data_IF_080130356750
#
_entry.id   IF_080130356750
#
_cell.length_a   1.000
_cell.length_b   1.000
_cell.length_c   1.000
_cell.angle_alpha   90.00
_cell.angle_beta   90.00
_cell.angle_gamma   90.00
#
_symmetry.space_group_name_H-M   'P 1'
#
loop_
_entity.id
_entity.type
_entity.pdbx_description
1 polymer ?
#
# COMPACT_ATOMS: atom_id res chain seq x y z
N UNK A 1 -26.36 3.04 -16.79
CA UNK A 1 -25.38 3.67 -15.79
C UNK A 1 -24.80 1.97 -15.26
N UNK A 2 -23.86 1.66 -15.95
CA UNK A 2 -22.93 0.65 -15.31
C UNK A 2 -22.84 0.02 -14.14
N UNK A 3 -23.50 -0.95 -13.92
CA UNK A 3 -23.32 -1.76 -12.35
C UNK A 3 -21.20 -1.60 -12.28
N UNK A 4 -21.35 -0.22 -10.74
CA UNK A 4 -20.33 -0.75 -10.35
C UNK A 4 -19.81 -1.37 -9.15
N UNK A 5 -19.98 -2.55 -8.67
CA UNK A 5 -20.41 -3.19 -7.91
C UNK A 5 -18.56 -3.92 -8.27
N UNK A 6 -17.48 -3.24 -7.00
CA UNK A 6 -16.68 -4.24 -6.81
C UNK A 6 -16.65 -5.44 -6.47
N UNK A 7 -16.16 -6.37 -7.66
CA UNK A 7 -16.45 -7.65 -7.21
C UNK A 7 -15.60 -8.40 -6.24
N UNK A 8 -15.73 -8.92 -4.94
CA UNK A 8 -14.93 -9.57 -4.27
C UNK A 8 -13.97 -10.34 -4.70
N UNK A 9 -12.76 -10.33 -4.70
CA UNK A 9 -11.54 -11.38 -4.90
C UNK A 9 -11.45 -11.99 -3.78
N UNK A 10 -11.84 -13.56 -3.52
CA UNK A 10 -11.14 -14.11 -2.49
C UNK A 10 -10.07 -14.01 -2.45
N UNK A 11 -8.86 -13.91 -2.76
CA UNK A 11 -7.35 -14.04 -2.51
C UNK A 11 -7.09 -13.11 -2.07
N UNK A 12 -5.85 -13.01 -1.56
CA UNK A 12 -5.39 -11.92 -0.84
C UNK A 12 -4.33 -11.62 -1.32
N UNK A 13 -4.29 -10.10 -1.42
CA UNK A 13 -3.31 -9.48 -2.56
C UNK A 13 -1.92 -9.44 -2.23
N UNK A 14 -1.17 -9.87 -2.77
CA UNK A 14 0.41 -9.80 -2.64
C UNK A 14 0.95 -8.43 -2.34
N UNK A 15 1.85 -8.64 -1.41
CA UNK A 15 2.51 -7.40 -0.66
C UNK A 15 3.98 -7.38 -1.87
N UNK A 16 3.89 -6.09 -1.75
CA UNK A 16 5.08 -5.06 -2.77
C UNK A 16 6.31 -5.40 -2.13
N UNK A 17 7.41 -5.54 -2.71
CA UNK A 17 8.68 -5.55 -2.65
C UNK A 17 8.91 -3.92 -1.27
N UNK A 18 9.97 -4.20 -0.60
CA UNK A 18 10.43 -3.07 0.60
C UNK A 18 11.71 -2.69 0.20
N UNK A 19 11.81 -1.45 -0.80
CA UNK A 19 13.06 -0.83 -1.04
C UNK A 19 13.55 0.45 -0.45
N UNK A 20 14.72 0.71 -0.62
CA UNK A 20 15.41 2.11 0.32
C UNK A 20 15.53 3.07 -0.70
N UNK A 21 14.47 3.97 -0.66
CA UNK A 21 14.70 5.23 -1.28
C UNK A 21 16.24 6.19 -0.93
N UNK A 22 16.43 6.91 -2.31
CA UNK A 22 17.86 7.85 -2.17
C UNK A 22 17.86 8.42 -0.91
N UNK A 23 16.89 8.99 -0.05
CA UNK A 23 16.85 9.53 1.20
C UNK A 23 16.79 8.56 2.75
N UNK A 24 17.17 7.29 2.52
CA UNK A 24 17.21 6.25 3.18
C UNK A 24 15.91 5.88 4.22
N UNK A 25 14.72 5.77 3.36
CA UNK A 25 13.46 5.87 3.75
C UNK A 25 12.74 4.37 3.22
N UNK A 26 12.70 3.24 3.96
CA UNK A 26 11.99 2.13 3.25
C UNK A 26 10.79 2.27 3.07
N UNK A 27 10.56 1.85 1.47
CA UNK A 27 9.31 2.29 0.88
C UNK A 27 8.88 0.83 0.11
N UNK A 28 7.49 0.93 -0.06
CA UNK A 28 6.80 -0.08 -1.31
C UNK A 28 7.38 0.06 -2.36
N UNK A 29 7.83 -0.34 -3.47
CA UNK A 29 8.14 -0.30 -4.90
C UNK A 29 6.59 -0.12 -5.15
N UNK A 30 7.03 1.34 -5.80
CA UNK A 30 5.64 1.51 -6.17
C UNK A 30 5.09 1.00 -7.81
N UNK A 31 3.91 1.38 -8.12
CA UNK A 31 3.54 0.60 -9.44
C UNK A 31 3.65 2.03 -10.33
N UNK A 32 4.24 2.57 -11.33
CA UNK A 32 3.94 3.80 -11.91
C UNK A 32 2.94 4.00 -12.23
N UNK A 33 2.22 3.29 -12.94
CA UNK A 33 0.41 3.48 -13.58
C UNK A 33 -0.19 4.12 -12.50
N UNK A 34 -0.48 3.00 -10.95
CA UNK A 34 -1.12 3.37 -10.26
C UNK A 34 -0.76 4.37 -9.54
N UNK A 35 0.16 4.76 -9.86
CA UNK A 35 0.67 6.37 -9.21
C UNK A 35 0.48 7.18 -9.95
N UNK A 36 0.69 7.23 -11.57
CA UNK A 36 0.02 8.07 -12.29
C UNK A 36 -1.21 8.14 -12.37
N UNK A 37 -2.07 7.35 -12.19
CA UNK A 37 -3.62 7.41 -12.27
C UNK A 37 -3.91 7.79 -10.51
N UNK A 38 -3.75 7.51 -9.63
CA UNK A 38 -3.86 8.69 -8.65
C UNK A 38 -3.55 10.54 -8.49
N UNK A 39 -2.50 10.49 -9.08
CA UNK A 39 -1.96 11.61 -9.60
C UNK A 39 -2.80 12.58 -10.32
N UNK A 40 -3.65 11.95 -11.11
CA UNK A 40 -4.39 12.47 -12.20
C UNK A 40 -5.91 12.57 -12.00
N UNK A 41 -6.51 11.70 -11.03
CA UNK A 41 -7.90 11.08 -10.72
C UNK A 41 -8.08 12.52 -10.13
N UNK A 42 -8.05 13.61 -9.72
CA UNK A 42 -8.59 14.28 -8.75
C UNK A 42 -9.54 13.66 -7.62
N UNK A 43 -8.65 12.72 -6.72
CA UNK A 43 -9.43 11.93 -6.17
C UNK A 43 -7.98 12.03 -4.94
N UNK A 44 -8.00 11.84 -3.84
CA UNK A 44 -7.00 11.74 -2.62
C UNK A 44 -7.37 10.85 -1.90
N UNK A 45 -6.12 10.32 -1.18
CA UNK A 45 -6.17 8.95 -0.05
C UNK A 45 -7.45 8.68 1.10
N UNK A 46 -7.84 10.47 1.14
CA UNK A 46 -8.87 10.23 2.50
C UNK A 46 -10.35 9.55 1.46
N UNK A 47 -10.62 10.08 0.37
CA UNK A 47 -11.76 9.51 -0.27
C UNK A 47 -11.49 8.35 -0.33
N UNK A 48 -10.49 7.67 -0.95
CA UNK A 48 -10.25 6.24 -1.14
C UNK A 48 -10.40 5.38 -0.17
N UNK A 49 -10.26 5.97 0.82
CA UNK A 49 -10.19 5.28 2.20
C UNK A 49 -11.61 5.24 2.90
N UNK A 50 -12.64 5.49 2.62
CA UNK A 50 -13.93 5.61 2.95
C UNK A 50 -14.80 5.28 1.66
N UNK A 51 -14.46 4.24 0.77
CA UNK A 51 -15.09 4.22 -0.52
C UNK A 51 -15.40 2.79 0.26
N UNK A 52 -16.64 3.10 -0.16
CA UNK A 52 -18.19 1.48 0.15
C UNK A 52 -17.41 0.54 -0.61
N UNK A 53 -17.49 -1.05 -0.40
CA UNK A 53 -17.54 -1.81 -1.36
C UNK A 53 -15.42 -2.27 -1.29
N UNK A 54 -14.58 -1.56 -0.92
CA UNK A 54 -13.47 -1.75 -1.01
C UNK A 54 -12.69 -2.76 0.54
N UNK A 55 -12.05 -4.17 0.51
CA UNK A 55 -11.47 -4.23 1.57
C UNK A 55 -10.37 -3.34 2.48
N UNK A 56 -10.13 -3.82 3.65
CA UNK A 56 -9.55 -3.53 4.24
C UNK A 56 -8.09 -3.71 3.38
N UNK A 57 -7.82 -5.40 3.03
CA UNK A 57 -6.65 -5.39 2.35
C UNK A 57 -6.67 -5.02 0.49
N UNK A 58 -7.43 -4.09 0.10
CA UNK A 58 -7.16 -4.10 -1.16
C UNK A 58 -6.49 -2.90 -0.76
N UNK A 59 -6.77 -1.91 0.17
CA UNK A 59 -6.88 -0.35 0.78
C UNK A 59 -5.25 -0.62 0.96
N UNK A 60 -4.93 -1.82 2.02
CA UNK A 60 -3.32 -1.64 1.96
C UNK A 60 -2.43 -1.85 0.89
N UNK A 61 -3.09 -2.85 -0.25
CA UNK A 61 -2.12 -3.37 -0.77
C UNK A 61 -2.33 -2.02 -2.01
N UNK A 62 -3.02 -1.21 -2.12
CA UNK A 62 -3.02 0.64 -2.96
C UNK A 62 -2.60 1.25 -2.14
N UNK A 63 -2.22 1.34 -0.84
CA UNK A 63 -1.02 2.30 -0.17
C UNK A 63 0.34 1.33 -0.74
N UNK A 64 0.72 0.48 -0.84
CA UNK A 64 2.14 0.04 -0.91
C UNK A 64 1.98 -0.02 -2.46
N UNK A 65 1.23 0.01 -3.54
CA UNK A 65 0.84 0.06 -5.29
C UNK A 65 1.33 1.64 -5.07
N UNK A 66 1.08 2.64 -4.49
CA UNK A 66 1.50 3.75 -4.73
C UNK A 66 2.82 4.64 -4.06
N UNK A 67 3.91 3.28 -3.20
CA UNK A 67 4.70 3.56 -2.72
C UNK A 67 4.92 4.32 -1.62
N UNK A 68 4.09 3.95 -0.24
CA UNK A 68 3.99 4.48 0.80
C UNK A 68 4.98 4.41 1.66
N UNK A 69 5.47 4.77 2.66
CA UNK A 69 6.85 4.40 3.35
C UNK A 69 5.98 3.20 4.40
N UNK A 70 6.97 2.43 4.80
CA UNK A 70 6.64 1.00 5.43
C UNK A 70 6.08 2.06 7.19
N UNK A 71 6.98 2.83 7.67
CA UNK A 71 6.75 3.45 8.89
C UNK A 71 5.44 4.43 8.73
N UNK A 72 5.16 5.09 7.70
CA UNK A 72 3.79 5.64 7.05
C UNK A 72 2.89 4.72 7.14
N UNK A 73 2.75 3.37 6.45
CA UNK A 73 1.65 2.49 6.59
C UNK A 73 1.37 2.03 8.17
N UNK A 74 2.68 1.73 8.90
CA UNK A 74 1.97 1.60 10.05
C UNK A 74 0.75 2.28 11.15
N UNK A 75 0.97 3.36 10.49
CA UNK A 75 -0.25 4.73 10.98
C UNK A 75 -1.60 4.93 10.49
N UNK A 76 -2.10 3.82 9.30
CA UNK A 76 -2.71 3.90 8.56
C UNK A 76 -3.87 3.06 9.48
N UNK A 77 -5.37 3.96 9.81
CA UNK A 77 -5.98 3.69 10.43
C UNK A 77 -7.12 1.80 9.96
N UNK A 78 -6.42 1.72 8.57
CA UNK A 78 -7.13 0.22 8.02
C UNK A 78 -5.68 -0.44 7.73
N UNK A 79 -4.86 -0.30 8.46
CA UNK A 79 -3.52 -1.28 8.46
C UNK A 79 -3.85 -2.48 9.32
N UNK A 80 -4.05 -3.85 8.97
CA UNK A 80 -3.80 -4.89 9.67
C UNK A 80 -2.42 -5.01 10.67
N UNK A 81 -1.97 -5.66 11.67
CA UNK A 81 -1.05 -5.41 12.36
C UNK A 81 0.01 -6.94 11.71
N UNK A 82 -1.05 -7.97 10.80
CA UNK A 82 -0.18 -8.62 10.57
C UNK A 82 0.42 -8.36 8.88
N UNK A 83 -0.07 -7.35 8.45
CA UNK A 83 0.24 -7.19 7.31
C UNK A 83 1.43 -5.63 7.56
N UNK A 84 1.59 -5.54 8.65
CA UNK A 84 2.79 -4.30 9.01
C UNK A 84 3.22 -4.92 9.71
N UNK A 85 3.32 -6.18 10.35
CA UNK A 85 4.64 -7.21 10.79
C UNK A 85 5.10 -7.59 9.56
N UNK A 86 4.81 -8.26 8.80
CA UNK A 86 5.55 -8.85 7.14
C UNK A 86 6.65 -7.21 6.61
N UNK A 87 5.85 -6.33 6.27
CA UNK A 87 6.65 -5.05 6.13
C UNK A 87 7.36 -4.62 7.00
N UNK A 88 7.38 -4.54 8.45
CA UNK A 88 8.39 -4.67 9.13
C UNK A 88 9.58 -5.26 9.27
N UNK A 89 9.43 -6.63 9.28
CA UNK A 89 10.23 -8.05 9.00
C UNK A 89 11.14 -7.94 7.64
N UNK A 90 10.31 -7.29 6.06
CA UNK A 90 10.90 -7.08 5.12
C UNK A 90 11.73 -5.39 5.50
N UNK A 91 11.30 -4.50 6.05
CA UNK A 91 12.19 -3.40 6.49
C UNK A 91 13.27 -3.99 7.12
N UNK A 92 13.72 -4.45 8.26
CA UNK A 92 14.58 -4.93 9.03
C UNK A 92 15.65 -5.80 8.53
N UNK A 93 15.25 -6.74 8.01
CA UNK A 93 16.00 -7.27 6.72
C UNK A 93 16.98 -6.46 5.46
N UNK A 94 16.18 -6.08 5.20
CA UNK A 94 17.40 -4.45 4.56
C UNK A 94 18.29 -3.55 5.01
N UNK A 95 18.03 -2.96 6.54
CA UNK A 95 18.92 -2.53 7.49
C UNK A 95 20.17 -3.39 7.82
N UNK A 96 19.49 -4.87 8.37
CA UNK A 96 20.84 -5.71 8.35
C UNK A 96 21.47 -6.16 7.33
N UNK A 97 21.27 -5.87 5.67
CA UNK A 97 22.14 -6.18 4.69
C UNK A 97 23.45 -4.76 4.39
N UNK A 98 22.71 -3.68 4.70
CA UNK A 98 23.16 -2.21 4.44
C UNK A 98 24.66 -1.67 5.94
N UNK A 99 24.34 -2.83 6.41
CA UNK A 99 25.80 -2.34 7.37
C UNK A 99 26.79 -3.57 7.73
#
# INVERSE_FOLDING_TARGET
>A
MSDNTIEKYDRPQPMQEVEVDPNGVHRFRPNALVRYLLNAGGIDMNQLAVLPGVSGEDREQFAQLIGYSVSGFGELSYTSDATYAKAAEASDALSKKGG
#
